data_IF_980466390725
#
_entry.id   IF_980466390725
#
_cell.length_a   1.000
_cell.length_b   1.000
_cell.length_c   1.000
_cell.angle_alpha   90.00
_cell.angle_beta   90.00
_cell.angle_gamma   90.00
#
_symmetry.space_group_name_H-M   'P 1'
#
loop_
_entity.id
_entity.type
_entity.pdbx_description
1 polymer ?
#
# COMPACT_ATOMS: atom_id res chain seq x y z
N UNK A 1 8.80 12.55 14.43
CA UNK A 1 7.88 11.28 15.20
C UNK A 1 8.57 10.06 15.25
N UNK A 2 8.47 9.27 16.41
CA UNK A 2 9.33 7.97 16.37
C UNK A 2 8.49 6.88 16.44
N UNK A 3 8.77 5.90 15.64
CA UNK A 3 7.56 5.10 16.22
C UNK A 3 8.39 4.23 16.63
N UNK A 4 6.97 3.62 17.80
CA UNK A 4 7.72 2.04 18.39
C UNK A 4 7.95 0.97 18.21
N UNK A 5 8.55 -0.07 18.35
CA UNK A 5 8.57 -1.29 17.67
C UNK A 5 7.39 -2.26 16.99
N UNK A 6 6.46 -2.25 17.75
CA UNK A 6 5.21 -2.52 17.28
C UNK A 6 4.37 -1.77 16.71
N UNK A 7 4.71 -0.47 16.20
CA UNK A 7 3.92 0.11 15.14
C UNK A 7 4.45 0.18 13.83
N UNK A 8 5.95 -0.40 14.41
CA UNK A 8 6.65 -0.37 13.17
C UNK A 8 6.58 -1.63 12.42
N UNK A 9 6.35 -2.67 13.25
CA UNK A 9 6.21 -3.99 12.39
C UNK A 9 4.44 -4.05 12.01
N UNK A 10 4.02 -3.75 12.16
CA UNK A 10 2.17 -3.15 12.25
C UNK A 10 2.07 -2.21 10.65
N UNK A 11 3.33 -1.21 10.51
CA UNK A 11 3.36 -0.57 9.34
C UNK A 11 4.30 -1.30 8.14
N UNK A 12 5.10 -2.56 8.48
CA UNK A 12 5.35 -3.29 7.56
C UNK A 12 4.67 -4.31 7.09
N UNK A 13 3.36 -4.52 7.70
CA UNK A 13 2.69 -5.45 7.63
C UNK A 13 1.64 -4.44 6.94
N UNK A 14 0.89 -3.48 6.92
CA UNK A 14 0.11 -2.67 6.18
C UNK A 14 0.83 -2.62 4.87
N UNK A 15 2.38 -2.20 4.43
CA UNK A 15 2.43 -1.85 3.05
C UNK A 15 2.98 -3.32 2.54
N UNK A 16 3.30 -4.46 3.08
CA UNK A 16 3.28 -5.85 2.32
C UNK A 16 1.52 -6.19 2.07
N UNK A 17 0.36 -5.65 2.89
CA UNK A 17 -1.05 -5.60 2.72
C UNK A 17 -1.13 -5.14 1.50
N UNK A 18 -0.69 -3.78 1.28
CA UNK A 18 -0.79 -2.92 -0.13
C UNK A 18 0.07 -3.37 -1.09
N UNK A 19 1.16 -4.04 -1.30
CA UNK A 19 1.64 -4.45 -2.16
C UNK A 19 1.02 -5.58 -3.13
N UNK A 20 0.46 -6.15 -2.12
CA UNK A 20 -0.62 -7.30 -2.35
C UNK A 20 -1.47 -7.24 -3.30
N UNK A 21 -2.28 -6.11 -2.34
CA UNK A 21 -3.21 -5.21 -3.33
C UNK A 21 -2.73 -4.77 -4.59
N UNK A 22 -1.49 -4.28 -4.88
CA UNK A 22 -0.84 -3.60 -6.25
C UNK A 22 -1.07 -4.84 -7.17
N UNK A 23 -0.28 -6.19 -6.60
CA UNK A 23 -0.45 -7.02 -7.44
C UNK A 23 -1.70 -7.47 -7.95
N UNK A 24 -2.83 -8.09 -7.45
CA UNK A 24 -3.79 -8.15 -7.83
C UNK A 24 -4.60 -7.16 -8.40
N UNK A 25 -4.58 -5.54 -8.27
CA UNK A 25 -5.15 -5.05 -9.38
C UNK A 25 -4.34 -4.75 -10.40
N UNK A 26 -3.11 -5.04 -10.06
CA UNK A 26 -2.53 -4.59 -11.48
C UNK A 26 -2.87 -5.82 -12.83
N UNK A 27 -2.99 -7.33 -12.10
CA UNK A 27 -3.65 -8.83 -12.82
C UNK A 27 -5.21 -8.18 -13.28
N UNK A 28 -5.97 -7.82 -12.63
CA UNK A 28 -7.08 -7.59 -12.51
C UNK A 28 -7.75 -6.48 -13.16
N UNK A 29 -7.41 -5.56 -13.14
CA UNK A 29 -7.87 -4.25 -14.62
C UNK A 29 -7.99 -4.83 -15.85
N UNK A 30 -6.65 -5.43 -16.13
CA UNK A 30 -6.47 -5.92 -17.80
C UNK A 30 -7.82 -7.03 -18.11
N UNK A 31 -8.40 -7.50 -16.71
CA UNK A 31 -9.32 -8.60 -17.10
C UNK A 31 -10.45 -7.82 -17.21
N UNK A 32 -10.39 -6.92 -16.70
CA UNK A 32 -12.51 -6.54 -16.34
C UNK A 32 -12.54 -5.75 -17.83
N UNK A 33 -13.87 -5.89 -17.72
CA UNK A 33 -14.50 -5.28 -19.14
C UNK A 33 -15.20 -4.60 -18.65
N UNK A 34 -16.10 -4.34 -17.85
CA UNK A 34 -16.98 -3.26 -17.16
C UNK A 34 -15.99 -2.30 -17.07
N UNK A 35 -16.67 -1.35 -17.73
CA UNK A 35 -15.44 0.31 -17.47
C UNK A 35 -15.70 1.05 -16.14
N UNK A 36 -16.90 0.74 -15.03
CA UNK A 36 -16.72 1.25 -13.88
C UNK A 36 -15.87 0.35 -13.04
N UNK A 37 -15.92 -0.80 -13.00
CA UNK A 37 -14.68 -1.54 -12.52
C UNK A 37 -13.71 -1.67 -12.92
N UNK A 38 -13.33 -1.27 -14.18
CA UNK A 38 -11.99 -1.31 -14.66
C UNK A 38 -11.50 0.66 -13.95
N UNK A 39 -12.43 1.35 -13.55
CA UNK A 39 -12.23 2.81 -12.82
C UNK A 39 -11.73 2.57 -11.58
N UNK A 40 -12.63 2.02 -11.14
CA UNK A 40 -12.40 1.32 -9.30
C UNK A 40 -11.14 0.63 -9.16
N UNK A 41 -11.06 -0.24 -9.94
CA UNK A 41 -9.69 -0.83 -9.73
C UNK A 41 -8.71 0.13 -10.10
N UNK A 42 -8.71 1.15 -11.02
CA UNK A 42 -7.71 1.88 -11.54
C UNK A 42 -7.18 2.65 -10.37
N UNK A 43 -8.18 3.47 -9.42
CA UNK A 43 -8.37 4.31 -8.71
C UNK A 43 -7.66 3.96 -6.91
N UNK A 44 -8.19 2.35 -6.70
CA UNK A 44 -7.33 1.43 -6.08
C UNK A 44 -5.99 1.54 -5.98
N UNK A 45 -5.46 1.44 -7.10
CA UNK A 45 -4.14 0.63 -7.86
C UNK A 45 -3.36 2.02 -7.71
N UNK A 46 -3.92 3.60 -7.42
CA UNK A 46 -3.45 4.78 -7.65
C UNK A 46 -3.28 4.95 -6.06
N UNK A 47 -4.31 4.86 -5.28
CA UNK A 47 -4.08 5.32 -3.69
C UNK A 47 -3.22 3.94 -3.07
N UNK A 48 -3.45 2.77 -3.62
CA UNK A 48 -2.16 1.90 -2.68
C UNK A 48 -0.90 2.03 -2.96
N UNK A 49 -0.53 2.60 -3.95
CA UNK A 49 0.91 3.20 -4.39
C UNK A 49 1.04 4.15 -3.61
N UNK A 50 0.27 5.43 -3.64
CA UNK A 50 0.62 6.18 -2.98
C UNK A 50 0.83 5.95 -1.06
N UNK A 51 -0.02 5.20 -0.98
CA UNK A 51 -0.18 4.62 0.63
C UNK A 51 1.33 3.72 0.97
N UNK A 52 2.03 2.77 -0.11
CA UNK A 52 2.76 2.25 0.39
C UNK A 52 4.45 3.40 0.29
N UNK A 53 4.15 4.20 -0.76
CA UNK A 53 5.37 5.40 -0.59
C UNK A 53 5.08 6.10 0.92
N UNK A 54 4.03 6.45 1.41
CA UNK A 54 3.84 7.23 2.63
C UNK A 54 4.54 6.39 3.66
N UNK A 55 3.93 4.86 3.80
CA UNK A 55 4.45 3.67 4.70
C UNK A 55 5.75 3.93 4.69
N UNK A 56 6.69 3.23 3.32
CA UNK A 56 7.46 3.60 3.55
C UNK A 56 8.62 4.97 3.95
N UNK A 57 8.24 5.91 3.51
CA UNK A 57 8.55 7.08 4.13
C UNK A 57 8.89 7.28 5.42
N UNK A 58 7.48 6.97 6.47
CA UNK A 58 7.21 6.47 7.55
C UNK A 58 8.34 5.59 7.89
N UNK A 59 8.94 4.63 7.47
CA UNK A 59 9.68 3.90 8.17
C UNK A 59 11.27 3.84 8.11
N UNK A 60 11.41 4.99 6.91
CA UNK A 60 12.87 5.07 6.45
C UNK A 60 13.00 6.31 7.46
N UNK A 61 11.98 7.66 7.97
CA UNK A 61 12.13 8.60 8.85
C UNK A 61 12.32 7.91 9.97
N UNK A 62 11.95 6.93 10.72
CA UNK A 62 12.17 6.21 11.78
C UNK A 62 13.01 5.95 12.46
N UNK A 63 14.13 6.85 13.51
CA UNK A 63 15.06 5.40 14.35
C UNK A 63 14.52 4.67 15.35
N UNK A 64 13.90 3.79 15.58
CA UNK A 64 12.90 3.12 16.10
C UNK A 64 13.47 2.93 18.04
N UNK A 65 12.16 3.69 18.57
CA UNK A 65 12.48 3.69 19.69
C UNK A 65 12.97 2.09 20.10
N UNK A 66 14.10 2.12 21.04
CA UNK A 66 14.08 0.67 21.87
C UNK A 66 13.81 0.72 23.34
#
# INVERSE_FOLDING_TARGET
MQLGMHEAADLHELSMAKTCTVAKCSMLVNMAQDEQLKSLIQRELNSSREAISEYQRFLTNSNYAQ
#
